data_IF_674612967856
#
_entry.id   IF_674612967856
#
_cell.length_a   1.000
_cell.length_b   1.000
_cell.length_c   1.000
_cell.angle_alpha   90.00
_cell.angle_beta   90.00
_cell.angle_gamma   90.00
#
_symmetry.space_group_name_H-M   'P 1'
#
loop_
_entity.id
_entity.type
_entity.pdbx_description
1 polymer ?
#
# COMPACT_ATOMS: atom_id res chain seq x y z
N UNK A 1 7.01 -13.95 7.84
CA UNK A 1 8.54 -13.82 7.43
C UNK A 1 8.65 -12.44 7.54
N UNK A 2 9.79 -11.97 7.18
CA UNK A 2 9.52 -10.03 6.89
C UNK A 2 10.90 -9.72 6.88
N UNK A 3 11.38 -8.65 6.04
CA UNK A 3 12.73 -7.92 5.32
C UNK A 3 12.26 -6.53 5.43
N UNK A 4 13.71 -5.48 5.13
CA UNK A 4 13.45 -4.13 5.83
C UNK A 4 14.36 -3.72 4.14
N UNK A 5 13.10 -4.38 3.10
CA UNK A 5 13.56 -3.58 1.57
C UNK A 5 11.85 -3.98 0.98
N UNK A 6 11.89 -3.26 0.08
CA UNK A 6 10.28 -3.60 -0.41
C UNK A 6 10.13 -4.61 -1.44
N UNK A 7 9.22 -5.40 -1.30
CA UNK A 7 9.08 -6.52 -2.57
C UNK A 7 8.82 -5.93 -3.97
N UNK A 8 8.27 -4.66 -4.11
CA UNK A 8 8.20 -3.85 -5.11
C UNK A 8 8.77 -2.54 -5.24
N UNK A 9 9.23 -2.06 -6.73
CA UNK A 9 9.61 -0.58 -6.47
C UNK A 9 8.40 0.17 -6.12
N UNK A 10 8.47 1.26 -5.46
CA UNK A 10 7.49 2.45 -5.06
C UNK A 10 7.39 3.10 -6.38
N UNK A 11 7.99 3.49 -7.27
CA UNK A 11 8.04 3.84 -8.30
C UNK A 11 6.84 3.43 -9.44
N UNK A 12 7.25 1.26 -8.99
CA UNK A 12 6.02 0.81 -10.22
C UNK A 12 4.75 0.55 -9.40
N UNK A 13 4.65 1.02 -7.97
CA UNK A 13 3.60 0.85 -7.47
C UNK A 13 2.59 2.14 -7.82
N UNK A 14 3.42 3.14 -7.85
CA UNK A 14 2.80 4.56 -7.95
C UNK A 14 2.53 4.55 -9.67
N UNK A 15 3.20 4.11 -10.53
CA UNK A 15 2.92 3.93 -12.04
C UNK A 15 0.97 3.36 -12.24
N UNK A 16 1.20 2.20 -11.64
CA UNK A 16 -0.06 1.57 -11.61
C UNK A 16 -0.89 1.76 -11.29
N UNK A 17 -0.96 2.86 -10.16
CA UNK A 17 -1.66 3.93 -9.37
C UNK A 17 -2.27 4.66 -10.29
N UNK A 18 -1.54 5.76 -10.81
CA UNK A 18 -2.15 6.43 -12.00
C UNK A 18 -2.25 5.73 -13.15
N UNK A 19 -2.06 4.13 -13.96
CA UNK A 19 -2.94 3.78 -14.52
C UNK A 19 -4.36 3.40 -14.26
N UNK A 20 -4.81 3.65 -13.22
CA UNK A 20 -6.18 3.09 -12.56
C UNK A 20 -6.06 1.36 -12.48
N UNK A 21 -4.74 1.05 -12.21
CA UNK A 21 -4.65 -0.61 -12.22
C UNK A 21 -4.34 -0.43 -10.85
N UNK A 22 -5.51 -0.35 -9.56
CA UNK A 22 -5.93 -0.17 -8.14
C UNK A 22 -7.18 -1.28 -8.29
N UNK A 23 -6.78 -1.93 -7.39
CA UNK A 23 -7.96 -2.66 -6.33
C UNK A 23 -8.05 -2.84 -4.74
N UNK A 24 -8.84 -2.36 -4.26
CA UNK A 24 -8.82 -2.59 -2.41
C UNK A 24 -10.08 -3.31 -2.15
N UNK A 25 -9.48 -3.98 -0.88
CA UNK A 25 -10.35 -4.64 0.01
C UNK A 25 -11.22 -4.18 0.68
N UNK A 26 -12.79 -4.88 0.78
CA UNK A 26 -13.88 -4.30 1.35
C UNK A 26 -13.76 -3.53 3.14
N UNK A 27 -12.63 -4.07 3.46
CA UNK A 27 -12.31 -3.98 4.94
C UNK A 27 -11.52 -2.37 4.51
N UNK A 28 -10.73 -2.13 4.08
CA UNK A 28 -9.81 -1.39 3.56
C UNK A 28 -10.88 0.33 3.17
N UNK A 29 -11.44 -0.79 2.27
CA UNK A 29 -12.25 0.77 1.79
C UNK A 29 -13.24 1.37 2.82
N UNK A 30 -14.41 0.60 3.92
CA UNK A 30 -14.58 0.71 4.70
C UNK A 30 -13.93 1.83 5.86
N UNK A 31 -12.95 0.94 6.41
CA UNK A 31 -11.97 1.63 7.31
C UNK A 31 -11.50 3.27 6.49
N UNK A 32 -11.11 3.03 5.63
CA UNK A 32 -10.39 4.49 4.75
C UNK A 32 -12.33 5.17 4.74
N UNK A 33 -12.95 5.19 4.51
CA UNK A 33 -14.23 5.77 4.92
C UNK A 33 -14.61 6.10 6.16
N UNK A 34 -14.06 5.68 7.24
CA UNK A 34 -14.37 5.97 8.20
C UNK A 34 -13.32 7.04 8.90
N UNK A 35 -12.29 6.95 8.30
CA UNK A 35 -11.33 8.08 8.34
C UNK A 35 -11.29 9.25 7.75
N UNK A 36 -13.05 9.61 6.62
CA UNK A 36 -12.48 10.29 5.91
C UNK A 36 -12.32 10.52 4.34
N UNK A 37 -11.85 9.35 4.26
CA UNK A 37 -11.24 9.25 2.48
C UNK A 37 -12.05 8.33 1.84
N UNK A 38 -12.35 8.92 0.85
CA UNK A 38 -12.90 8.19 -0.65
C UNK A 38 -12.09 7.62 -1.37
N UNK A 39 -12.04 6.80 -2.36
CA UNK A 39 -11.26 5.94 -3.19
C UNK A 39 -10.17 6.89 -3.21
N UNK A 40 -10.16 8.12 -4.40
CA UNK A 40 -9.27 8.66 -4.79
C UNK A 40 -8.33 9.43 -3.89
N UNK A 41 -8.90 10.01 -2.69
CA UNK A 41 -8.29 9.63 -1.26
C UNK A 41 -7.21 9.11 -0.82
N UNK A 42 -8.24 7.63 -0.58
CA UNK A 42 -6.86 6.74 -0.64
C UNK A 42 -5.44 6.53 -1.73
N UNK A 43 -6.12 6.65 -2.63
CA UNK A 43 -4.99 6.81 -3.56
C UNK A 43 -3.90 7.86 -3.80
N UNK A 44 -4.48 9.09 -3.58
CA UNK A 44 -3.73 10.72 -3.61
C UNK A 44 -2.28 10.08 -1.71
N UNK A 45 -3.04 9.62 -1.05
CA UNK A 45 -2.16 9.06 0.32
C UNK A 45 -1.15 8.03 -0.33
N UNK A 46 -1.38 7.10 -1.45
CA UNK A 46 -0.54 5.91 -1.67
C UNK A 46 0.13 6.84 -3.29
N UNK A 47 0.12 7.83 -3.52
CA UNK A 47 0.66 8.87 -4.60
C UNK A 47 1.69 9.69 -3.67
N UNK A 48 1.55 9.81 -2.94
CA UNK A 48 2.50 10.53 -1.80
C UNK A 48 3.37 10.09 -1.28
N UNK A 49 3.21 8.71 -0.97
CA UNK A 49 4.12 8.09 -0.24
C UNK A 49 6.11 8.07 -1.07
N UNK A 50 7.00 8.30 0.30
CA UNK A 50 7.95 8.46 -0.06
C UNK A 50 8.64 7.12 0.44
N UNK A 51 10.39 6.92 0.41
CA UNK A 51 10.72 5.91 0.61
C UNK A 51 10.91 5.73 2.09
N UNK A 52 10.93 6.82 2.88
CA UNK A 52 11.19 6.69 4.76
C UNK A 52 9.93 6.13 5.02
N UNK A 53 8.79 6.28 4.59
CA UNK A 53 7.09 6.02 4.74
C UNK A 53 7.26 4.26 4.51
N UNK A 54 8.08 3.54 3.93
CA UNK A 54 8.66 2.40 4.18
C UNK A 54 8.97 1.67 5.50
N UNK A 55 7.83 0.62 5.98
CA UNK A 55 7.63 0.05 7.11
C UNK A 55 8.44 -1.25 7.34
N UNK A 56 7.96 -2.24 6.27
CA UNK A 56 8.59 -3.47 6.63
C UNK A 56 7.80 -4.01 5.02
N UNK A 57 8.68 -5.46 4.57
CA UNK A 57 7.79 -6.21 3.86
C UNK A 57 7.21 -7.37 4.40
N UNK A 58 6.61 -7.93 4.20
CA UNK A 58 6.20 -8.98 4.95
C UNK A 58 5.48 -10.36 4.16
N UNK A 59 5.57 -11.67 4.45
CA UNK A 59 5.12 -12.88 3.97
C UNK A 59 4.36 -13.73 5.02
N UNK A 60 3.33 -14.58 4.71
CA UNK A 60 2.47 -15.51 5.25
C UNK A 60 2.77 -17.13 5.41
N UNK A 61 3.02 -17.70 6.42
CA UNK A 61 2.51 -19.06 6.31
C UNK A 61 2.23 -19.75 5.34
N UNK A 62 0.97 -19.06 5.18
CA UNK A 62 0.01 -20.05 4.11
C UNK A 62 0.39 -19.39 2.67
N UNK A 63 0.74 -18.67 2.69
CA UNK A 63 1.75 -18.07 1.41
C UNK A 63 2.52 -17.36 1.07
N UNK A 64 3.74 -17.92 1.16
CA UNK A 64 5.34 -17.19 1.64
C UNK A 64 5.57 -16.49 0.00
N UNK A 65 5.17 -16.90 -1.28
CA UNK A 65 5.14 -16.23 -2.30
C UNK A 65 4.93 -14.77 -2.36
N UNK A 66 3.22 -14.70 -1.38
CA UNK A 66 2.99 -13.22 -2.02
C UNK A 66 3.04 -12.19 -0.72
N UNK A 67 4.24 -11.56 -1.20
CA UNK A 67 5.05 -10.06 -0.01
C UNK A 67 4.24 -8.72 0.04
N UNK A 68 3.61 -8.42 0.82
CA UNK A 68 2.79 -7.28 1.28
C UNK A 68 3.74 -6.25 1.77
N UNK A 69 3.68 -4.94 1.20
CA UNK A 69 4.79 -4.06 1.61
C UNK A 69 3.61 -2.79 2.40
N UNK A 70 4.60 -2.83 3.54
CA UNK A 70 3.81 -2.13 4.98
C UNK A 70 4.31 -0.02 4.87
N UNK A 71 3.80 0.08 4.62
CA UNK A 71 3.77 1.75 4.58
C UNK A 71 2.60 2.39 6.01
N UNK A 72 4.17 3.60 6.28
CA UNK A 72 3.26 4.19 7.76
C UNK A 72 3.27 5.90 7.16
N UNK A 73 3.07 6.28 6.72
CA UNK A 73 2.98 7.85 6.33
C UNK A 73 2.35 8.67 7.53
N UNK A 74 2.59 9.57 7.43
CA UNK A 74 2.29 10.77 8.89
C UNK A 74 1.83 11.89 7.63
N UNK A 75 0.24 11.59 7.85
CA UNK A 75 -1.23 12.17 6.82
C UNK A 75 -1.74 13.32 8.14
#
# INVERSE_FOLDING_TARGET
MEKGTPHCKLAAVKAMARAGQVRTTRAAREDGAALGFDFDGMLAVVLALTTADFHKSMTTHADHRVWQDVYRPTT
#
